data_IF_427468651278
#
_entry.id   IF_427468651278
#
_cell.length_a   1.000
_cell.length_b   1.000
_cell.length_c   1.000
_cell.angle_alpha   90.00
_cell.angle_beta   90.00
_cell.angle_gamma   90.00
#
_symmetry.space_group_name_H-M   'P 1'
#
loop_
_entity.id
_entity.type
_entity.pdbx_description
1 polymer ?
#
# COMPACT_ATOMS: atom_id res chain seq x y z
N UNK A 1 22.84 -14.49 -16.63
CA UNK A 1 21.11 -13.64 -17.38
C UNK A 1 20.61 -15.54 -16.96
N UNK A 2 19.55 -15.25 -15.81
CA UNK A 2 18.20 -16.13 -15.33
C UNK A 2 17.72 -16.09 -16.34
N UNK A 3 16.65 -16.41 -17.25
CA UNK A 3 15.59 -16.35 -17.90
C UNK A 3 14.80 -16.92 -17.10
N UNK A 4 13.60 -15.92 -15.99
CA UNK A 4 12.77 -16.17 -14.86
C UNK A 4 12.10 -17.22 -16.33
N UNK A 5 11.42 -17.98 -15.91
CA UNK A 5 10.17 -18.80 -16.40
C UNK A 5 9.02 -18.10 -16.86
N UNK A 6 8.68 -17.69 -18.19
CA UNK A 6 7.57 -17.31 -18.56
C UNK A 6 6.28 -17.90 -17.87
N UNK A 7 6.41 -19.18 -17.24
CA UNK A 7 5.12 -19.38 -16.10
C UNK A 7 5.06 -18.72 -14.95
N UNK A 8 6.00 -18.50 -14.20
CA UNK A 8 6.18 -17.45 -13.03
C UNK A 8 5.79 -15.79 -13.41
N UNK A 9 5.96 -15.63 -14.00
CA UNK A 9 5.26 -14.36 -14.56
C UNK A 9 3.62 -14.26 -14.29
N UNK A 10 3.46 -15.32 -15.62
CA UNK A 10 2.03 -15.63 -15.77
C UNK A 10 1.18 -15.42 -14.17
N UNK A 11 1.69 -16.25 -13.39
CA UNK A 11 1.24 -16.57 -12.31
C UNK A 11 1.18 -15.77 -11.12
N UNK A 12 2.40 -14.37 -11.09
CA UNK A 12 2.34 -13.01 -10.78
C UNK A 12 1.80 -12.22 -10.91
N UNK A 13 1.18 -12.15 -12.44
CA UNK A 13 0.40 -11.34 -13.14
C UNK A 13 -0.96 -11.71 -12.75
N UNK A 14 -1.32 -12.58 -12.43
CA UNK A 14 -2.60 -12.98 -11.66
C UNK A 14 -2.86 -12.51 -10.46
N UNK A 15 -1.48 -13.06 -9.33
CA UNK A 15 -1.89 -12.56 -7.98
C UNK A 15 -1.93 -10.68 -7.80
N UNK A 16 -1.43 -10.26 -8.61
CA UNK A 16 -1.78 -8.72 -8.62
C UNK A 16 -2.94 -8.25 -9.69
N UNK A 17 -3.53 -9.14 -10.86
CA UNK A 17 -4.43 -8.54 -11.57
C UNK A 17 -3.97 -7.46 -12.92
N UNK A 18 -4.95 -7.84 -13.49
CA UNK A 18 -4.20 -6.67 -14.93
C UNK A 18 -4.85 -5.43 -14.48
N UNK A 19 -5.72 -4.82 -13.39
CA UNK A 19 -5.98 -3.89 -13.64
C UNK A 19 -4.75 -3.08 -12.70
N UNK A 20 -4.68 -3.46 -11.55
CA UNK A 20 -3.56 -3.02 -10.38
C UNK A 20 -2.01 -2.94 -11.52
N UNK A 21 -1.66 -4.26 -12.27
CA UNK A 21 -0.60 -3.95 -12.85
C UNK A 21 -0.48 -2.78 -13.80
N UNK A 22 -1.37 -2.60 -14.29
CA UNK A 22 -1.72 -0.82 -15.38
C UNK A 22 -1.59 0.27 -14.71
N UNK A 23 -1.84 0.17 -13.37
CA UNK A 23 -1.82 1.06 -12.59
C UNK A 23 -0.67 1.33 -11.46
N UNK A 24 0.28 0.70 -11.37
CA UNK A 24 1.29 0.53 -10.76
C UNK A 24 2.16 1.71 -11.00
N UNK A 25 2.27 2.49 -10.33
CA UNK A 25 3.66 3.90 -10.60
C UNK A 25 4.91 3.78 -9.92
N UNK A 26 4.91 2.83 -8.94
CA UNK A 26 6.35 2.74 -8.52
C UNK A 26 7.05 1.60 -8.11
N UNK A 27 6.47 0.47 -7.54
CA UNK A 27 6.29 -0.73 -7.38
C UNK A 27 6.44 -1.34 -8.83
N UNK A 28 7.62 -2.39 -8.35
CA UNK A 28 8.15 -3.11 -9.70
C UNK A 28 6.35 -5.06 -9.20
N UNK A 29 6.69 -5.42 -10.58
CA UNK A 29 5.91 -6.82 -10.63
C UNK A 29 6.03 -7.43 -9.74
N UNK A 30 7.35 -7.71 -9.14
CA UNK A 30 7.68 -8.43 -8.05
C UNK A 30 7.52 -7.86 -6.72
N UNK A 31 7.52 -6.76 -6.48
CA UNK A 31 7.66 -5.93 -5.36
C UNK A 31 6.12 -6.04 -4.98
N UNK A 32 5.36 -6.03 -5.81
CA UNK A 32 3.63 -6.03 -5.84
C UNK A 32 3.05 -7.45 -5.38
N UNK A 33 3.80 -8.59 -6.12
CA UNK A 33 3.30 -9.61 -5.69
C UNK A 33 3.97 -10.17 -4.18
N UNK A 34 5.04 -9.94 -3.91
CA UNK A 34 5.82 -9.82 -3.13
C UNK A 34 5.01 -9.18 -1.72
N UNK A 35 4.72 -7.97 -1.81
CA UNK A 35 3.88 -7.26 -0.53
C UNK A 35 2.51 -7.74 -0.79
N UNK A 36 1.98 -8.55 -1.58
CA UNK A 36 0.71 -8.87 -1.40
C UNK A 36 0.24 -10.04 -0.76
N UNK A 37 1.78 -11.30 -0.79
CA UNK A 37 1.71 -12.81 -0.44
C UNK A 37 1.76 -12.27 1.37
N UNK A 38 2.96 -10.94 1.73
CA UNK A 38 3.21 -11.27 2.84
C UNK A 38 1.99 -10.60 3.47
N UNK A 39 1.15 -10.04 3.28
CA UNK A 39 0.27 -8.84 3.97
C UNK A 39 -0.66 -9.80 4.13
N UNK A 40 -1.21 -10.79 3.22
CA UNK A 40 -2.05 -11.96 3.21
C UNK A 40 -1.93 -12.98 4.36
N UNK A 41 -0.39 -13.32 4.48
CA UNK A 41 0.36 -14.41 5.36
C UNK A 41 -0.33 -13.65 6.75
N UNK A 42 -0.29 -12.25 6.72
CA UNK A 42 -0.24 -11.10 7.98
C UNK A 42 -1.51 -11.10 8.57
N UNK A 43 -2.43 -10.95 8.25
CA UNK A 43 -3.86 -10.48 7.79
C UNK A 43 -5.09 -11.31 7.57
N UNK A 44 -4.60 -12.29 6.51
CA UNK A 44 -5.81 -13.06 6.48
C UNK A 44 -6.29 -14.05 7.75
N UNK A 45 -7.24 -14.73 7.94
CA UNK A 45 -7.72 -15.86 8.61
C UNK A 45 -7.11 -16.71 8.08
N UNK A 46 -7.04 -18.20 9.04
CA UNK A 46 -6.10 -19.59 8.33
C UNK A 46 -7.11 -20.12 6.95
N UNK A 47 -8.49 -19.80 6.76
CA UNK A 47 -9.50 -20.27 5.86
C UNK A 47 -8.95 -19.36 4.88
N UNK A 48 -9.13 -18.32 4.76
CA UNK A 48 -8.99 -17.46 3.37
C UNK A 48 -7.90 -17.42 3.04
N UNK A 49 -6.82 -17.78 3.81
CA UNK A 49 -5.26 -17.99 3.37
C UNK A 49 -5.09 -18.76 2.64
N UNK A 50 -5.57 -20.43 2.87
CA UNK A 50 -4.91 -21.19 2.23
C UNK A 50 -5.64 -21.00 0.73
N UNK A 51 -7.26 -20.73 0.77
CA UNK A 51 -7.74 -20.52 -0.73
C UNK A 51 -6.74 -19.71 -1.42
N UNK A 52 -5.29 -18.50 -1.17
CA UNK A 52 -4.79 -17.96 -1.81
C UNK A 52 -3.19 -18.31 -2.35
N UNK A 53 -3.33 -18.80 -1.01
CA UNK A 53 -1.15 -19.53 -0.94
C UNK A 53 -1.32 -20.36 -0.42
N UNK A 54 -0.25 -21.17 -0.52
CA UNK A 54 -0.37 -22.82 0.14
C UNK A 54 1.18 -22.38 1.60
N UNK A 55 1.54 -21.29 1.65
CA UNK A 55 2.15 -20.35 2.64
C UNK A 55 1.40 -20.67 3.69
N UNK A 56 1.96 -20.64 5.15
CA UNK A 56 1.75 -20.98 6.09
C UNK A 56 1.39 -19.14 6.63
N UNK A 57 0.37 -18.81 7.67
CA UNK A 57 -0.18 -17.43 8.11
C UNK A 57 1.31 -17.53 9.28
N UNK A 58 1.59 -15.92 9.43
CA UNK A 58 2.34 -15.71 10.18
C UNK A 58 1.77 -15.74 11.53
N UNK A 59 2.65 -16.11 13.17
CA UNK A 59 2.29 -16.22 14.05
C UNK A 59 1.48 -15.51 15.15
N UNK A 60 0.70 -15.71 15.69
CA UNK A 60 -0.30 -15.06 16.72
C UNK A 60 0.75 -14.21 17.17
N UNK A 61 0.15 -12.25 17.12
CA UNK A 61 0.68 -11.41 17.86
C UNK A 61 1.89 -10.58 17.03
N UNK A 62 1.79 -11.33 16.02
CA UNK A 62 3.02 -10.58 15.04
C UNK A 62 2.76 -9.26 14.33
N UNK A 63 1.51 -9.61 14.23
CA UNK A 63 0.75 -8.23 13.24
C UNK A 63 0.64 -7.15 14.68
N UNK A 64 -0.06 -7.48 15.56
CA UNK A 64 0.02 -6.79 16.47
C UNK A 64 1.31 -5.98 17.17
N UNK A 65 2.64 -6.55 17.20
CA UNK A 65 3.43 -5.99 17.46
C UNK A 65 3.97 -5.33 16.56
N UNK A 66 3.84 -5.37 15.23
CA UNK A 66 3.71 -4.72 14.21
C UNK A 66 3.05 -3.25 14.40
N UNK A 67 2.03 -3.40 14.23
CA UNK A 67 1.10 -2.01 14.78
C UNK A 67 1.09 -1.52 16.27
N UNK A 68 2.16 -1.77 17.07
CA UNK A 68 2.36 -1.27 17.93
C UNK A 68 4.13 -0.55 18.40
N UNK A 69 4.67 -0.62 16.27
CA UNK A 69 5.59 -0.10 16.74
C UNK A 69 5.56 1.92 15.89
N UNK A 70 5.82 2.67 16.94
CA UNK A 70 5.94 4.33 16.99
C UNK A 70 6.95 4.85 15.92
N UNK A 71 7.89 3.97 15.63
CA UNK A 71 9.26 4.86 14.62
C UNK A 71 9.54 3.48 13.95
N UNK A 72 10.18 4.25 12.93
CA UNK A 72 10.61 3.29 11.53
C UNK A 72 11.92 1.92 12.14
N UNK A 73 12.75 2.58 12.88
CA UNK A 73 13.71 1.58 13.40
C UNK A 73 13.33 0.48 14.17
N UNK A 74 12.39 0.66 15.10
CA UNK A 74 11.43 -0.41 15.88
C UNK A 74 10.80 -1.25 15.07
N UNK A 75 10.51 -0.84 13.70
CA UNK A 75 9.70 -2.02 12.62
C UNK A 75 10.40 -2.78 12.28
N UNK A 76 11.78 -2.41 12.08
CA UNK A 76 13.03 -3.24 11.22
C UNK A 76 13.43 -4.49 12.28
N UNK A 77 12.66 -4.53 13.91
CA UNK A 77 13.35 -5.36 14.44
C UNK A 77 12.32 -6.22 14.53
N UNK A 78 11.39 -6.08 13.89
CA UNK A 78 10.24 -7.02 14.05
C UNK A 78 10.25 -8.49 13.12
N UNK A 79 9.39 -9.51 13.57
CA UNK A 79 9.68 -10.79 13.01
C UNK A 79 8.83 -10.41 11.26
N UNK A 80 7.95 -8.95 11.58
CA UNK A 80 6.79 -9.12 10.61
C UNK A 80 7.55 -8.59 9.30
N UNK A 81 8.40 -7.79 9.63
CA UNK A 81 9.35 -6.64 8.58
C UNK A 81 10.33 -7.42 7.87
N UNK A 82 11.06 -8.82 9.04
CA UNK A 82 12.13 -9.77 8.68
C UNK A 82 11.44 -10.69 7.43
N UNK A 83 10.22 -11.23 7.68
CA UNK A 83 9.39 -11.90 6.73
C UNK A 83 9.42 -11.29 5.75
N UNK A 84 8.57 -9.92 6.03
CA UNK A 84 8.76 -8.67 4.79
C UNK A 84 9.68 -8.79 3.76
N UNK A 85 10.92 -8.59 4.27
CA UNK A 85 12.36 -8.33 4.09
C UNK A 85 12.76 -9.66 2.77
N UNK A 86 12.67 -10.93 3.41
CA UNK A 86 13.15 -11.85 3.00
C UNK A 86 12.23 -12.02 1.54
N UNK A 87 10.49 -11.75 1.24
CA UNK A 87 10.04 -12.08 0.24
C UNK A 87 10.30 -10.93 -1.03
N UNK A 88 10.96 -10.16 -0.60
CA UNK A 88 11.21 -8.93 -1.47
C UNK A 88 12.24 -9.21 -2.82
N UNK A 89 12.07 -8.81 -3.77
CA UNK A 89 13.10 -9.84 -4.96
C UNK A 89 14.79 -9.22 -4.51
N UNK A 90 15.83 -9.65 -4.80
CA UNK A 90 17.17 -9.17 -4.78
C UNK A 90 17.56 -8.28 -4.96
N UNK A 91 16.63 -7.61 -6.23
CA UNK A 91 17.22 -5.87 -7.00
C UNK A 91 16.58 -4.99 -5.76
N UNK A 92 15.38 -5.30 -5.04
CA UNK A 92 15.51 -3.94 -4.03
C UNK A 92 16.25 -4.52 -3.00
N UNK A 93 16.66 -6.00 -2.66
CA UNK A 93 17.71 -5.76 -1.02
C UNK A 93 18.53 -5.54 -1.27
N UNK A 94 19.40 -6.06 -2.46
CA UNK A 94 20.62 -5.97 -2.61
C UNK A 94 21.26 -4.52 -3.54
N UNK A 95 20.15 -3.68 -3.31
CA UNK A 95 20.21 -2.09 -3.96
C UNK A 95 21.35 -1.40 -3.44
N UNK A 96 21.82 -0.33 -3.65
CA UNK A 96 23.07 0.41 -3.24
C UNK A 96 22.37 1.68 -2.90
N UNK A 97 20.81 1.70 -2.34
CA UNK A 97 20.40 2.57 -2.03
C UNK A 97 19.53 1.97 -0.14
N UNK A 98 20.39 0.53 0.30
CA UNK A 98 19.42 -0.82 1.13
C UNK A 98 19.07 0.57 2.03
N UNK A 99 19.54 2.02 3.19
CA UNK A 99 19.05 1.73 3.81
C UNK A 99 17.55 2.90 3.92
N UNK A 100 17.72 3.60 2.61
CA UNK A 100 16.56 3.93 2.14
C UNK A 100 15.29 2.95 1.76
N UNK A 101 15.60 1.83 1.21
CA UNK A 101 14.70 1.02 1.23
C UNK A 101 14.36 0.21 2.55
N UNK A 102 14.69 0.35 3.19
CA UNK A 102 14.20 -0.37 4.59
C UNK A 102 13.73 0.74 5.24
N UNK A 103 13.81 1.76 5.13
CA UNK A 103 12.41 2.85 5.64
C UNK A 103 11.20 3.11 4.87
N UNK A 104 11.72 2.49 3.84
CA UNK A 104 10.48 2.87 2.96
C UNK A 104 9.53 1.86 3.38
N UNK A 105 10.22 0.48 3.05
CA UNK A 105 9.29 -0.64 3.63
C UNK A 105 9.07 -0.56 4.77
N UNK A 106 9.34 -0.11 5.70
CA UNK A 106 9.37 -0.07 7.27
C UNK A 106 7.86 0.67 6.97
N UNK A 107 7.87 2.17 6.21
CA UNK A 107 6.46 2.60 6.12
C UNK A 107 5.37 2.01 5.92
N UNK A 108 5.43 1.01 4.46
CA UNK A 108 4.72 0.06 3.94
C UNK A 108 4.22 -0.60 4.84
N UNK A 109 5.52 -1.56 5.31
CA UNK A 109 4.87 -2.17 6.17
C UNK A 109 3.84 -1.98 7.76
N UNK A 110 4.23 -0.69 8.27
CA UNK A 110 3.21 -0.72 9.44
C UNK A 110 2.40 0.10 8.69
N UNK A 111 1.68 0.50 7.62
CA UNK A 111 0.96 1.30 7.33
C UNK A 111 -0.51 0.19 6.63
N UNK A 112 0.32 -1.11 5.98
CA UNK A 112 -0.38 -2.23 5.80
C UNK A 112 -0.44 -3.17 6.76
N UNK A 113 -0.36 -2.92 8.18
CA UNK A 113 -0.67 -3.97 9.08
C UNK A 113 -1.98 -3.09 9.62
N UNK A 114 -2.10 -2.03 9.74
CA UNK A 114 -3.92 -1.46 9.92
C UNK A 114 -4.69 -2.42 9.33
N UNK A 115 -4.52 -2.62 7.57
CA UNK A 115 -5.64 -3.07 6.67
C UNK A 115 -6.00 -4.40 7.24
N UNK A 116 -7.57 -4.71 7.28
CA UNK A 116 -7.96 -5.79 7.45
C UNK A 116 -8.44 -6.98 6.62
N UNK A 117 -8.90 -6.06 5.78
CA UNK A 117 -9.01 -6.86 4.27
C UNK A 117 -8.78 -5.84 3.33
N UNK A 118 -8.74 -6.89 1.94
CA UNK A 118 -8.20 -6.19 0.61
C UNK A 118 -9.35 -6.82 -0.34
N UNK A 119 -9.87 -5.24 -1.18
CA UNK A 119 -9.94 -5.75 -2.46
C UNK A 119 -9.29 -5.49 -3.40
N UNK A 120 -9.16 -5.77 -4.35
CA UNK A 120 -7.94 -5.87 -5.34
C UNK A 120 -8.62 -4.62 -6.29
N UNK A 121 -7.27 -3.61 -6.70
CA UNK A 121 -7.81 -2.35 -7.41
C UNK A 121 -8.24 -1.34 -7.33
N UNK A 122 -9.12 -1.63 -5.58
CA UNK A 122 -9.38 -0.13 -4.97
C UNK A 122 -8.48 0.53 -4.09
N UNK A 123 -8.48 1.86 -4.51
CA UNK A 123 -7.18 2.91 -4.18
C UNK A 123 -7.75 3.71 -2.96
N UNK A 124 -7.30 3.73 -1.75
CA UNK A 124 -7.43 4.44 -0.36
C UNK A 124 -8.00 6.01 -0.71
N UNK A 125 -7.22 6.80 -2.03
CA UNK A 125 -7.91 8.17 -2.25
C UNK A 125 -9.54 8.10 -2.26
N UNK A 126 -9.82 6.86 -3.03
CA UNK A 126 -11.38 6.98 -3.91
C UNK A 126 -11.88 6.64 -3.14
N UNK A 127 -11.89 5.59 -1.79
CA UNK A 127 -12.28 4.90 -0.95
C UNK A 127 -12.79 6.66 0.35
N UNK A 128 -11.70 7.32 0.48
CA UNK A 128 -11.76 8.64 1.12
C UNK A 128 -12.70 9.74 0.83
N UNK A 129 -12.98 9.41 -0.63
CA UNK A 129 -13.85 10.08 -1.45
C UNK A 129 -15.26 9.84 -1.30
N UNK A 130 -15.78 8.59 -1.13
CA UNK A 130 -17.34 8.33 -1.68
C UNK A 130 -17.68 8.75 -0.08
N UNK A 131 -18.74 8.83 -0.12
CA UNK A 131 -19.95 9.54 0.26
C UNK A 131 -19.75 8.38 1.96
N UNK A 132 -19.85 9.58 2.85
CA UNK A 132 -20.19 8.62 4.06
C UNK A 132 -21.88 8.69 4.27
N UNK A 133 -22.15 8.25 5.11
CA UNK A 133 -23.68 8.01 5.68
C UNK A 133 -24.38 9.44 5.96
N UNK A 134 -23.18 10.49 6.42
CA UNK A 134 -23.22 11.76 6.78
C UNK A 134 -23.80 12.78 5.56
N UNK A 135 -23.62 12.18 4.37
CA UNK A 135 -23.43 12.78 2.89
C UNK A 135 -22.87 13.79 2.65
N UNK A 136 -21.52 13.57 3.32
CA UNK A 136 -20.70 14.26 2.93
C UNK A 136 -18.80 12.89 2.73
N UNK A 137 -18.20 13.36 2.12
CA UNK A 137 -16.83 12.24 1.92
C UNK A 137 -16.33 11.79 2.99
N UNK A 138 -16.05 10.40 2.82
CA UNK A 138 -15.61 9.55 4.13
C UNK A 138 -14.37 10.67 5.06
N UNK A 139 -13.83 11.00 4.08
CA UNK A 139 -12.64 12.21 4.62
C UNK A 139 -12.95 13.71 3.72
N UNK A 140 -12.74 14.90 4.75
CA UNK A 140 -12.93 15.44 4.24
C UNK A 140 -11.85 16.34 3.75
N UNK A 141 -12.06 16.92 2.54
CA UNK A 141 -10.83 17.83 1.31
C UNK A 141 -9.97 18.29 2.02
N UNK A 142 -10.17 19.07 3.29
CA UNK A 142 -8.53 19.72 4.07
C UNK A 142 -8.09 18.69 4.46
N UNK A 143 -8.56 17.93 5.23
CA UNK A 143 -7.62 16.63 6.01
C UNK A 143 -7.10 15.77 4.70
N UNK A 144 -7.47 15.55 3.58
CA UNK A 144 -6.93 14.91 2.23
C UNK A 144 -5.67 15.70 1.86
N UNK A 145 -5.92 17.47 1.56
CA UNK A 145 -4.99 17.92 0.75
C UNK A 145 -3.79 18.07 2.15
N UNK A 146 -3.88 17.77 3.29
CA UNK A 146 -3.19 17.74 4.68
C UNK A 146 -2.08 16.09 4.40
N UNK A 147 -2.69 14.93 3.74
CA UNK A 147 -2.05 14.11 2.90
C UNK A 147 -1.04 14.15 1.97
N UNK A 148 -1.65 15.33 1.28
CA UNK A 148 -0.96 16.00 -0.24
C UNK A 148 0.22 16.46 0.09
N UNK A 149 0.33 17.32 1.24
CA UNK A 149 1.11 17.78 1.36
C UNK A 149 2.31 17.39 2.91
N UNK A 150 2.18 16.48 2.72
CA UNK A 150 3.36 15.61 4.00
C UNK A 150 4.68 16.10 3.33
N UNK A 151 5.45 16.30 4.22
CA UNK A 151 6.81 16.19 4.47
C UNK A 151 7.94 15.47 4.87
N UNK A 152 7.53 14.94 6.03
CA UNK A 152 8.42 13.26 6.52
C UNK A 152 8.04 11.92 6.21
N UNK A 153 8.40 10.75 6.41
CA UNK A 153 7.70 9.70 6.20
C UNK A 153 6.75 9.46 7.78
N UNK A 154 6.82 9.91 8.54
CA UNK A 154 6.36 9.88 9.94
C UNK A 154 5.28 10.54 10.27
N UNK A 155 5.08 11.91 9.36
CA UNK A 155 3.66 12.34 8.96
C UNK A 155 2.64 11.68 7.89
N UNK A 156 3.31 10.71 7.06
CA UNK A 156 2.59 10.18 5.94
C UNK A 156 2.12 9.23 6.49
N UNK A 157 2.96 8.13 7.37
CA UNK A 157 2.38 7.08 8.39
C UNK A 157 1.48 7.17 8.84
N UNK A 158 1.70 8.47 9.80
CA UNK A 158 0.48 8.95 10.74
C UNK A 158 -0.83 9.21 10.10
N UNK A 159 -0.57 9.87 9.12
CA UNK A 159 -1.75 10.43 8.47
C UNK A 159 -2.70 9.45 7.55
N UNK A 160 -1.90 8.18 6.99
CA UNK A 160 -2.49 6.98 6.28
C UNK A 160 -2.55 6.20 6.94
N UNK A 161 -2.61 5.85 8.29
CA UNK A 161 -3.09 5.27 9.38
C UNK A 161 -4.35 5.84 9.65
N UNK A 162 -4.59 7.09 10.44
CA UNK A 162 -5.57 7.92 10.45
C UNK A 162 -6.83 7.49 9.48
N UNK A 163 -6.45 7.93 8.18
CA UNK A 163 -7.23 8.11 6.81
C UNK A 163 -7.77 6.51 6.77
N UNK A 164 -7.14 5.15 6.84
CA UNK A 164 -7.50 3.76 7.20
C UNK A 164 -8.23 3.53 8.18
N UNK A 165 -7.91 4.24 9.16
CA UNK A 165 -9.09 4.31 10.38
C UNK A 165 -10.79 4.67 9.90
N UNK A 166 -10.62 5.77 9.26
CA UNK A 166 -11.70 6.60 9.15
C UNK A 166 -12.30 6.11 7.93
N UNK A 167 -11.27 4.93 6.94
CA UNK A 167 -12.20 4.51 5.69
C UNK A 167 -12.82 2.90 6.27
N UNK A 168 -12.40 2.47 7.20
CA UNK A 168 -12.64 1.13 8.37
C UNK A 168 -11.95 0.03 7.90
N UNK A 169 -10.42 0.40 7.49
CA UNK A 169 -9.55 -0.10 7.62
C UNK A 169 -9.97 -2.01 6.50
N UNK A 170 -10.89 -1.46 5.67
CA UNK A 170 -11.31 -2.61 4.41
C UNK A 170 -11.46 -2.11 2.98
N UNK A 171 -11.85 -2.40 2.09
CA UNK A 171 -12.09 -2.15 0.79
C UNK A 171 -10.75 -1.37 -0.23
N UNK A 172 -9.34 -1.74 0.31
CA UNK A 172 -8.74 -1.65 -0.53
C UNK A 172 -7.58 -2.29 -0.90
N UNK A 173 -6.95 -2.36 -1.41
CA UNK A 173 -5.79 -3.12 -2.10
C UNK A 173 -4.52 -2.91 -1.19
N UNK A 174 -3.92 -3.90 -0.94
CA UNK A 174 -2.61 -3.46 -0.48
C UNK A 174 -1.35 -3.23 -1.19
N UNK A 175 -1.78 -3.81 -2.32
CA UNK A 175 -0.74 -3.18 -3.45
C UNK A 175 -0.61 -1.88 -3.81
N UNK A 176 -1.98 -1.24 -4.16
CA UNK A 176 -2.62 0.01 -4.33
C UNK A 176 -1.99 0.43 -3.18
N UNK A 177 -2.10 0.19 -2.08
CA UNK A 177 -1.72 0.94 -0.77
C UNK A 177 -0.13 0.98 -0.35
N UNK A 178 0.41 0.24 -0.79
CA UNK A 178 1.80 0.22 -0.81
C UNK A 178 2.57 0.75 -1.75
N UNK A 179 1.89 0.97 -3.23
CA UNK A 179 2.72 1.59 -4.18
C UNK A 179 2.23 3.23 -4.26
N UNK A 180 1.45 3.31 -3.66
CA UNK A 180 1.37 4.90 -3.44
C UNK A 180 2.29 5.27 -2.21
N UNK A 181 2.69 4.42 -1.72
CA UNK A 181 4.24 4.96 0.04
C UNK A 181 5.00 4.79 -1.02
N UNK A 182 5.37 3.59 -2.18
CA UNK A 182 6.42 3.78 -2.60
C UNK A 182 6.67 4.86 -3.60
N UNK A 183 5.66 5.44 -4.18
CA UNK A 183 5.55 6.67 -5.10
C UNK A 183 5.62 7.56 -4.40
N UNK A 184 5.03 8.08 -2.97
CA UNK A 184 5.64 8.93 -1.95
C UNK A 184 7.36 9.20 -1.96
N UNK A 185 7.72 7.80 -1.08
CA UNK A 185 9.17 8.14 -0.84
C UNK A 185 9.81 8.50 -2.46
N UNK A 186 9.96 7.93 -3.51
CA UNK A 186 10.44 7.77 -4.33
C UNK A 186 10.49 9.72 -4.71
N UNK A 187 9.24 10.68 -4.52
CA UNK A 187 9.32 11.99 -4.96
C UNK A 187 9.82 12.31 -3.72
N UNK A 188 10.30 11.82 -2.50
CA UNK A 188 9.94 12.56 -1.31
C UNK A 188 11.95 12.83 -1.43
N UNK A 189 12.63 11.60 -2.32
CA UNK A 189 13.88 11.79 -2.24
C UNK A 189 14.34 12.45 -3.57
N UNK A 190 13.93 13.04 -3.91
CA UNK A 190 13.74 14.00 -5.01
C UNK A 190 13.69 13.20 -6.52
N UNK A 191 13.13 11.98 -6.90
CA UNK A 191 12.95 11.70 -7.68
C UNK A 191 11.21 11.87 -8.74
N UNK A 192 11.02 13.30 -9.25
CA UNK A 192 9.96 13.03 -9.64
C UNK A 192 9.79 12.15 -11.09
N UNK A 193 8.34 11.89 -11.22
CA UNK A 193 8.37 11.63 -12.59
C UNK A 193 8.20 12.55 -13.69
N UNK A 194 8.44 12.53 -14.94
CA UNK A 194 8.29 13.60 -16.03
C UNK A 194 6.92 13.59 -16.38
N UNK A 195 6.26 12.49 -16.54
CA UNK A 195 4.75 12.92 -16.73
C UNK A 195 3.77 12.99 -15.24
N UNK A 196 3.29 14.26 -15.02
CA UNK A 196 2.47 15.06 -14.08
C UNK A 196 1.57 13.71 -13.46
N UNK A 197 0.94 13.25 -14.57
CA UNK A 197 -0.09 12.12 -14.40
C UNK A 197 0.25 10.66 -13.51
N UNK A 198 2.12 10.38 -13.72
CA UNK A 198 2.58 9.56 -12.29
C UNK A 198 2.59 9.83 -10.67
N UNK A 199 2.32 11.40 -10.84
CA UNK A 199 2.96 11.92 -9.47
C UNK A 199 2.18 11.21 -8.42
N UNK A 200 2.82 11.21 -7.10
CA UNK A 200 1.74 11.04 -6.21
C UNK A 200 1.00 12.29 -5.73
N UNK A 201 0.62 13.65 -6.05
CA UNK A 201 -0.37 14.46 -5.66
C UNK A 201 -1.65 14.09 -6.81
N UNK A 202 -1.04 13.88 -8.01
CA UNK A 202 -1.91 13.78 -9.08
C UNK A 202 -2.69 12.64 -9.04
N UNK A 203 -2.57 11.42 -8.82
CA UNK A 203 -2.73 10.27 -8.39
C UNK A 203 -3.79 10.32 -7.13
N UNK A 204 -3.62 10.65 -6.32
CA UNK A 204 -4.26 10.83 -5.31
C UNK A 204 -5.51 11.54 -5.35
N UNK A 205 -5.07 13.27 -5.70
CA UNK A 205 -6.44 13.98 -5.80
C UNK A 205 -7.25 13.35 -7.34
N UNK A 206 -7.01 12.83 -8.25
CA UNK A 206 -7.69 12.05 -9.20
C UNK A 206 -8.82 11.23 -8.42
N UNK A 207 -8.14 10.13 -8.06
CA UNK A 207 -8.68 9.10 -7.38
C UNK A 207 -9.92 9.84 -6.27
N UNK A 208 -9.34 10.22 -5.20
CA UNK A 208 -10.18 11.42 -4.29
C UNK A 208 -11.46 12.47 -4.95
N UNK A 209 -11.11 12.83 -5.47
CA UNK A 209 -11.83 13.83 -6.49
C UNK A 209 -12.82 13.45 -7.02
N UNK A 210 -12.32 12.33 -8.43
CA UNK A 210 -13.42 11.49 -9.01
C UNK A 210 -13.86 11.00 -8.47
N UNK A 211 -14.09 10.20 -7.31
CA UNK A 211 -14.83 9.43 -6.16
C UNK A 211 -15.69 10.80 -5.39
N UNK A 212 -15.57 12.04 -5.39
CA UNK A 212 -16.04 12.69 -5.11
C UNK A 212 -16.97 13.34 -5.32
N UNK A 213 -16.63 13.86 -7.26
CA UNK A 213 -17.42 14.13 -7.68
C UNK A 213 -18.93 13.62 -8.39
N UNK A 214 -18.25 12.43 -8.86
CA UNK A 214 -19.56 11.07 -8.79
C UNK A 214 -20.68 11.19 -8.23
N UNK A 215 -20.63 11.38 -6.76
CA UNK A 215 -22.06 11.80 -6.04
C UNK A 215 -22.70 13.18 -6.25
N UNK A 216 -21.52 14.18 -6.44
CA UNK A 216 -22.30 15.20 -6.53
C UNK A 216 -23.66 15.85 -7.56
N UNK A 217 -23.31 14.76 -8.57
CA UNK A 217 -24.29 14.62 -9.98
C UNK A 217 -25.79 14.00 -9.09
N UNK A 218 -26.04 13.17 -7.95
CA UNK A 218 -27.15 12.30 -7.41
C UNK A 218 -27.87 13.25 -7.17
N UNK A 219 -27.38 14.61 -6.01
CA UNK A 219 -28.38 15.20 -5.45
C UNK A 219 -28.66 16.66 -6.09
N UNK A 220 -28.59 16.62 -7.26
CA UNK A 220 -29.42 18.05 -8.23
C UNK A 220 -29.66 17.53 -8.80
#
# INVERSE_FOLDING_TARGET
>A
MSEKPEADSSQERLIVGEQELKSLAALSLDEAVAVRRWWQRLALSPVELKQLTPQPGLPRGVRAALRRCDALDAVLLTQAFRELWHTLPSTTVESSFVDARLEQWSCIALVLAELRAETPGKALAARLGQQASTGKPIMSELRFQQILTCRTPEELVQRLRRALALAGRSEMSAVRLADVIALWWREHRGSLSARPTHRFGFILANDYFGAAAGYRHDDT
#
